data_IF_865690102057
#
_entry.id   IF_865690102057
#
_cell.length_a   1.000
_cell.length_b   1.000
_cell.length_c   1.000
_cell.angle_alpha   90.00
_cell.angle_beta   90.00
_cell.angle_gamma   90.00
#
_symmetry.space_group_name_H-M   'P 1'
#
loop_
_entity.id
_entity.type
_entity.pdbx_description
1 polymer ?
#
# COMPACT_ATOMS: atom_id res chain seq x y z
N UNK A 1 -36.25 34.35 9.08
CA UNK A 1 -37.11 33.45 8.81
C UNK A 1 -36.59 32.50 7.64
N UNK A 2 -35.91 31.29 7.40
CA UNK A 2 -35.48 30.75 5.78
C UNK A 2 -35.87 28.84 6.27
N UNK A 3 -36.76 28.51 6.36
CA UNK A 3 -36.79 26.86 6.40
C UNK A 3 -37.18 26.15 5.43
N UNK A 4 -35.96 26.28 4.31
CA UNK A 4 -35.80 25.41 2.90
C UNK A 4 -34.73 24.82 3.30
N UNK A 5 -33.81 24.20 3.94
CA UNK A 5 -32.62 23.06 4.11
C UNK A 5 -32.79 21.28 4.05
N UNK A 6 -33.93 21.49 4.63
CA UNK A 6 -34.65 19.50 4.34
C UNK A 6 -35.34 19.11 3.12
N UNK A 7 -34.09 19.15 2.20
CA UNK A 7 -34.25 17.82 1.26
C UNK A 7 -33.73 16.14 1.35
N UNK A 8 -34.54 15.78 1.67
CA UNK A 8 -34.00 14.33 1.35
C UNK A 8 -33.77 13.38 0.40
N UNK A 9 -32.53 13.95 -0.01
CA UNK A 9 -32.12 12.71 -1.04
C UNK A 9 -32.03 11.20 -0.78
N UNK A 10 -33.28 10.72 -0.96
CA UNK A 10 -33.07 8.85 -0.98
C UNK A 10 -32.16 8.63 -1.95
N UNK A 11 -31.16 8.61 -2.65
CA UNK A 11 -30.47 8.16 -3.76
C UNK A 11 -30.84 6.20 -3.38
N UNK A 12 -31.49 5.78 -4.23
CA UNK A 12 -31.76 4.20 -4.30
C UNK A 12 -30.54 4.09 -4.72
N UNK A 13 -29.49 3.15 -3.90
CA UNK A 13 -28.62 2.75 -4.50
C UNK A 13 -29.44 0.80 -5.12
N UNK A 14 -28.93 1.38 -6.27
CA UNK A 14 -29.48 0.36 -7.87
C UNK A 14 -28.29 -0.80 -6.64
N UNK A 15 -28.71 -2.04 -6.54
CA UNK A 15 -27.53 -3.03 -6.24
C UNK A 15 -26.47 -3.42 -7.39
N UNK A 16 -25.29 -3.08 -6.74
CA UNK A 16 -24.20 -3.10 -8.32
C UNK A 16 -23.98 -4.77 -8.43
N UNK A 17 -24.99 -5.24 -9.39
CA UNK A 17 -23.95 -6.70 -9.93
C UNK A 17 -22.26 -6.46 -9.93
N UNK A 18 -21.84 -6.73 -8.81
CA UNK A 18 -20.83 -7.11 -9.76
C UNK A 18 -20.48 -8.20 -10.11
N UNK A 19 -20.13 -7.83 -11.03
CA UNK A 19 -19.30 -8.96 -12.04
C UNK A 19 -18.33 -9.63 -11.42
N UNK A 20 -18.53 -10.81 -11.35
CA UNK A 20 -17.45 -11.86 -11.58
C UNK A 20 -16.81 -11.81 -12.51
N UNK A 21 -15.61 -11.30 -12.44
CA UNK A 21 -14.56 -12.04 -13.90
C UNK A 21 -14.39 -13.30 -13.75
N UNK A 22 -15.45 -13.75 -14.74
CA UNK A 22 -14.85 -15.23 -15.37
C UNK A 22 -13.94 -15.24 -16.37
N UNK A 23 -12.49 -14.75 -15.66
CA UNK A 23 -11.65 -14.47 -16.59
C UNK A 23 -11.00 -16.30 -17.32
N UNK A 24 -11.21 -16.42 -18.45
CA UNK A 24 -10.55 -17.38 -19.06
C UNK A 24 -9.93 -18.65 -18.40
N UNK A 25 -10.46 -19.95 -18.39
CA UNK A 25 -9.68 -20.88 -18.48
C UNK A 25 -10.29 -21.84 -19.79
N UNK A 26 -9.92 -21.70 -20.80
CA UNK A 26 -9.78 -22.67 -21.81
C UNK A 26 -8.36 -23.67 -21.60
N UNK A 27 -8.62 -24.41 -20.89
CA UNK A 27 -7.55 -24.95 -20.89
C UNK A 27 -8.08 -26.26 -22.23
N UNK A 28 -7.39 -26.31 -23.58
CA UNK A 28 -7.53 -26.75 -24.62
C UNK A 28 -6.80 -28.54 -23.73
N UNK A 29 -7.45 -29.14 -24.07
CA UNK A 29 -7.38 -30.54 -23.81
C UNK A 29 -6.53 -31.05 -25.44
N UNK A 30 -5.05 -31.38 -25.78
CA UNK A 30 -5.03 -31.94 -26.89
C UNK A 30 -5.58 -33.45 -27.07
N UNK A 31 -6.78 -33.66 -28.17
CA UNK A 31 -7.29 -35.19 -28.70
C UNK A 31 -5.82 -35.61 -29.15
N UNK A 32 -5.55 -36.37 -28.79
CA UNK A 32 -4.52 -37.48 -29.33
C UNK A 32 -4.81 -38.64 -29.47
N UNK A 33 -5.55 -38.60 -30.58
CA UNK A 33 -6.07 -39.55 -31.49
C UNK A 33 -5.34 -41.14 -31.47
N UNK A 34 -5.58 -41.67 -30.40
CA UNK A 34 -4.34 -43.34 -30.48
C UNK A 34 -5.06 -44.39 -31.54
N UNK A 35 -4.61 -44.56 -32.44
CA UNK A 35 -4.35 -45.35 -33.39
C UNK A 35 -5.73 -46.91 -32.78
N UNK A 36 -6.71 -47.31 -33.05
CA UNK A 36 -7.25 -48.34 -32.48
C UNK A 36 -6.89 -50.01 -33.41
N UNK A 37 -5.99 -50.48 -32.84
CA UNK A 37 -5.69 -51.46 -32.97
C UNK A 37 -6.51 -52.83 -32.37
N UNK A 38 -7.23 -53.30 -33.64
CA UNK A 38 -8.39 -54.18 -33.26
C UNK A 38 -7.48 -55.50 -32.74
N UNK A 39 -7.63 -55.36 -31.20
CA UNK A 39 -7.47 -56.18 -30.87
C UNK A 39 -8.74 -57.64 -30.52
N UNK A 40 -8.86 -58.80 -31.35
CA UNK A 40 -9.58 -59.91 -30.93
C UNK A 40 -10.04 -60.06 -29.66
N UNK A 41 -11.38 -59.42 -29.63
CA UNK A 41 -11.93 -60.07 -27.88
C UNK A 41 -12.34 -61.61 -27.36
N UNK A 42 -11.24 -61.91 -26.30
CA UNK A 42 -11.01 -63.09 -26.18
C UNK A 42 -12.66 -63.83 -25.69
N UNK A 43 -12.98 -64.43 -26.21
CA UNK A 43 -14.08 -65.43 -26.20
C UNK A 43 -14.46 -66.04 -24.79
N UNK A 44 -15.10 -65.36 -23.93
CA UNK A 44 -15.46 -65.71 -22.33
C UNK A 44 -16.55 -67.07 -22.36
N UNK A 45 -15.90 -67.84 -21.61
CA UNK A 45 -16.96 -68.83 -21.39
C UNK A 45 -18.40 -68.38 -20.96
N UNK A 46 -19.66 -68.93 -21.14
CA UNK A 46 -20.85 -68.70 -20.68
C UNK A 46 -20.99 -69.17 -18.87
N UNK A 47 -20.99 -68.27 -18.83
CA UNK A 47 -20.76 -68.32 -17.21
C UNK A 47 -21.42 -67.07 -16.42
N UNK A 48 -22.88 -66.81 -16.09
CA UNK A 48 -23.61 -65.39 -15.61
C UNK A 48 -23.37 -65.35 -14.51
N UNK A 49 -21.94 -64.65 -13.79
CA UNK A 49 -21.65 -64.17 -13.21
C UNK A 49 -20.80 -63.00 -13.08
N UNK A 50 -21.45 -61.62 -12.92
CA UNK A 50 -20.44 -60.49 -13.23
C UNK A 50 -19.28 -60.39 -12.33
N UNK A 51 -18.17 -60.46 -13.15
CA UNK A 51 -16.68 -60.17 -11.85
C UNK A 51 -16.76 -58.55 -12.16
N UNK A 52 -16.96 -58.40 -10.62
CA UNK A 52 -17.23 -57.16 -9.53
C UNK A 52 -15.39 -56.60 -9.80
N UNK A 53 -16.15 -55.45 -10.83
CA UNK A 53 -14.36 -54.82 -11.19
C UNK A 53 -14.27 -54.30 -9.33
N UNK A 54 -13.08 -54.09 -9.12
CA UNK A 54 -12.22 -53.77 -8.04
C UNK A 54 -12.36 -51.88 -8.52
N UNK A 55 -13.37 -51.53 -7.14
CA UNK A 55 -13.36 -49.66 -7.24
C UNK A 55 -12.42 -49.08 -7.02
N UNK A 56 -11.74 -48.13 -8.19
CA UNK A 56 -10.83 -47.24 -8.29
C UNK A 56 -10.91 -46.61 -6.73
N UNK A 57 -10.15 -46.74 -5.76
CA UNK A 57 -10.16 -45.98 -4.72
C UNK A 57 -9.88 -44.70 -4.84
N UNK A 58 -10.94 -43.77 -4.62
CA UNK A 58 -10.75 -42.19 -4.57
C UNK A 58 -9.73 -41.65 -4.36
N UNK A 59 -8.97 -40.91 -5.58
CA UNK A 59 -7.54 -40.05 -5.26
C UNK A 59 -7.60 -39.24 -3.26
N UNK A 60 -7.31 -39.73 -2.68
CA UNK A 60 -6.60 -39.63 -1.20
C UNK A 60 -6.69 -38.51 -1.44
N UNK A 61 -7.19 -37.13 -1.49
CA UNK A 61 -6.60 -35.75 -1.45
C UNK A 61 -5.80 -35.62 -0.03
N UNK A 62 -4.81 -34.85 0.06
CA UNK A 62 -4.09 -34.51 0.91
C UNK A 62 -4.98 -34.16 2.09
N UNK A 63 -5.37 -35.02 3.38
CA UNK A 63 -5.88 -34.19 4.65
C UNK A 63 -5.42 -32.43 4.84
N UNK A 64 -4.28 -32.26 4.69
CA UNK A 64 -4.02 -30.57 4.99
C UNK A 64 -4.37 -30.30 3.77
N UNK A 65 -4.75 -30.82 2.52
CA UNK A 65 -5.17 -29.31 1.31
C UNK A 65 -6.63 -29.61 1.60
N UNK A 66 -7.35 -30.22 2.24
CA UNK A 66 -8.87 -30.21 2.32
C UNK A 66 -9.11 -29.23 3.89
N UNK A 67 -8.05 -29.16 4.90
CA UNK A 67 -8.10 -28.13 5.98
C UNK A 67 -7.65 -27.76 5.53
N UNK A 68 -6.79 -26.68 4.67
CA UNK A 68 -6.35 -25.58 4.06
C UNK A 68 -7.32 -24.72 3.18
N UNK A 69 -8.22 -25.87 2.29
CA UNK A 69 -9.33 -25.23 1.60
C UNK A 69 -10.40 -24.56 2.40
N UNK A 70 -10.56 -25.96 3.51
CA UNK A 70 -11.73 -25.23 4.40
C UNK A 70 -11.56 -23.91 5.51
N UNK A 71 -10.33 -23.85 5.73
CA UNK A 71 -9.84 -22.30 6.20
C UNK A 71 -9.80 -21.09 5.62
N UNK A 72 -9.45 -21.71 4.15
CA UNK A 72 -9.50 -20.54 3.20
C UNK A 72 -10.94 -19.87 2.54
N UNK A 73 -11.26 -20.92 2.67
CA UNK A 73 -13.08 -20.47 1.97
C UNK A 73 -14.07 -20.92 2.79
N UNK A 74 -13.97 -21.20 3.86
CA UNK A 74 -15.06 -21.23 5.31
C UNK A 74 -16.13 -20.51 5.11
N UNK A 75 -17.43 -21.03 4.74
CA UNK A 75 -18.67 -20.25 4.97
C UNK A 75 -19.21 -20.08 5.91
N UNK A 76 -18.69 -20.20 7.23
CA UNK A 76 -19.16 -19.85 8.69
C UNK A 76 -18.28 -18.48 8.75
N UNK A 77 -18.41 -17.83 8.21
CA UNK A 77 -18.53 -15.74 8.83
C UNK A 77 -20.00 -15.83 9.05
N UNK A 78 -19.42 -14.88 10.33
CA UNK A 78 -21.01 -14.65 11.22
C UNK A 78 -22.46 -13.83 10.74
N UNK A 79 -22.76 -13.88 10.88
CA UNK A 79 -24.42 -13.12 10.44
C UNK A 79 -23.88 -11.63 10.48
N UNK A 80 -23.97 -10.66 9.42
CA UNK A 80 -23.83 -9.01 9.79
C UNK A 80 -24.52 -8.90 11.17
N UNK A 81 -23.64 -7.56 11.74
CA UNK A 81 -24.51 -7.08 12.96
C UNK A 81 -25.35 -6.17 13.17
N UNK A 82 -26.53 -6.50 13.73
CA UNK A 82 -27.63 -5.97 13.55
C UNK A 82 -27.84 -5.37 14.98
N UNK A 83 -27.72 -4.08 14.72
CA UNK A 83 -27.64 -2.89 16.23
C UNK A 83 -29.49 -2.59 16.05
N UNK A 84 -29.54 -2.32 17.55
CA UNK A 84 -30.55 -1.87 18.01
C UNK A 84 -31.02 0.08 17.57
N UNK A 85 -30.95 1.07 17.80
CA UNK A 85 -31.57 1.98 17.23
C UNK A 85 -29.99 3.09 18.19
N UNK A 86 -30.60 2.58 19.53
CA UNK A 86 -29.34 3.69 20.58
C UNK A 86 -28.37 3.18 20.61
N UNK A 87 -27.37 1.83 20.25
CA UNK A 87 -26.57 1.00 19.70
C UNK A 87 -26.05 2.04 18.41
N UNK A 88 -26.74 2.13 17.46
CA UNK A 88 -26.49 2.04 16.23
C UNK A 88 -26.09 3.80 16.19
N UNK A 89 -26.70 4.82 17.12
CA UNK A 89 -26.44 6.61 17.22
C UNK A 89 -25.28 6.53 17.92
N UNK A 90 -24.54 5.89 19.28
CA UNK A 90 -23.49 5.38 19.93
C UNK A 90 -22.68 4.60 18.52
N UNK A 91 -22.76 4.24 17.95
CA UNK A 91 -21.50 3.62 16.97
C UNK A 91 -21.12 4.81 15.71
N UNK A 92 -22.62 5.16 15.49
CA UNK A 92 -22.46 6.57 14.35
C UNK A 92 -21.71 7.77 15.06
N UNK A 93 -21.85 8.04 16.43
CA UNK A 93 -21.16 9.00 17.36
C UNK A 93 -19.93 8.84 17.00
N UNK A 94 -19.50 7.03 17.73
CA UNK A 94 -18.17 7.16 17.85
C UNK A 94 -17.22 7.33 16.31
N UNK A 95 -18.26 6.43 15.41
CA UNK A 95 -17.06 6.61 13.90
C UNK A 95 -16.72 8.36 13.55
N UNK A 96 -18.05 9.01 13.80
CA UNK A 96 -17.81 10.66 13.16
C UNK A 96 -16.90 10.95 14.17
N UNK A 97 -16.51 10.74 15.36
CA UNK A 97 -15.69 11.82 16.10
C UNK A 97 -14.56 11.65 15.73
N UNK A 98 -14.00 9.67 15.73
CA UNK A 98 -13.12 9.38 15.07
C UNK A 98 -12.38 9.74 13.87
N UNK A 99 -13.33 10.41 12.77
CA UNK A 99 -12.96 10.45 11.47
C UNK A 99 -12.54 11.76 11.54
N UNK A 100 -12.98 12.59 12.63
CA UNK A 100 -12.98 14.01 12.58
C UNK A 100 -11.22 14.09 13.49
N UNK A 101 -11.16 13.17 14.47
CA UNK A 101 -9.72 12.82 15.16
C UNK A 101 -9.15 12.74 13.93
N UNK A 102 -8.95 12.08 12.76
CA UNK A 102 -8.21 11.65 11.88
C UNK A 102 -7.97 12.65 11.03
N UNK A 103 -8.75 13.16 10.55
CA UNK A 103 -8.50 14.87 9.67
C UNK A 103 -8.17 15.61 10.24
N UNK A 104 -7.65 16.27 11.63
CA UNK A 104 -7.42 16.66 12.51
C UNK A 104 -6.00 16.57 12.89
N UNK A 105 -5.34 15.11 13.01
CA UNK A 105 -4.01 14.64 12.73
C UNK A 105 -3.51 15.19 11.43
N UNK A 106 -4.19 14.83 10.48
CA UNK A 106 -3.53 15.08 9.08
C UNK A 106 -3.28 16.39 8.80
N UNK A 107 -4.19 17.36 9.40
CA UNK A 107 -4.09 18.67 9.33
C UNK A 107 -2.75 18.79 10.11
N UNK A 108 -2.49 18.01 11.44
CA UNK A 108 -1.16 18.73 12.04
C UNK A 108 -0.06 18.28 11.91
N UNK A 109 -0.01 16.99 10.58
CA UNK A 109 0.71 16.59 10.18
C UNK A 109 1.24 17.55 9.05
N UNK A 110 0.29 17.78 8.41
CA UNK A 110 0.97 18.57 6.98
C UNK A 110 1.41 20.26 6.88
N UNK A 111 0.30 20.39 8.27
CA UNK A 111 0.81 21.76 8.78
C UNK A 111 3.06 21.94 9.36
N UNK A 112 2.67 20.64 9.83
CA UNK A 112 4.34 20.46 10.67
C UNK A 112 5.05 20.42 9.29
N UNK A 113 5.09 19.42 8.58
CA UNK A 113 5.78 19.76 7.17
C UNK A 113 5.86 20.77 6.57
N UNK A 114 4.84 21.50 6.47
CA UNK A 114 4.89 23.35 6.06
C UNK A 114 5.72 23.86 6.02
N UNK A 115 5.68 23.70 7.99
CA UNK A 115 6.67 24.75 8.53
C UNK A 115 7.93 24.45 8.04
N UNK A 116 7.94 22.70 8.56
CA UNK A 116 9.65 22.39 8.18
C UNK A 116 9.66 22.94 6.35
N UNK A 117 9.11 22.75 5.98
CA UNK A 117 9.59 22.97 4.36
C UNK A 117 9.60 24.68 4.59
N UNK A 118 8.96 25.83 4.79
CA UNK A 118 9.07 26.86 4.74
C UNK A 118 10.42 27.45 5.51
N UNK A 119 10.66 26.37 6.69
CA UNK A 119 11.97 27.10 7.11
C UNK A 119 13.29 26.54 6.58
N UNK A 120 13.21 25.04 5.94
CA UNK A 120 14.52 24.89 5.29
C UNK A 120 14.44 26.19 4.19
N UNK A 121 13.62 26.48 3.24
CA UNK A 121 13.41 27.29 1.99
C UNK A 121 13.90 28.29 2.32
N UNK A 122 13.37 29.14 3.50
CA UNK A 122 14.00 29.90 4.05
C UNK A 122 15.44 30.22 4.13
N UNK A 123 16.07 29.07 5.05
CA UNK A 123 17.40 28.89 5.36
C UNK A 123 18.19 28.83 3.96
N UNK A 124 17.67 28.36 2.48
CA UNK A 124 18.08 28.03 1.85
C UNK A 124 18.60 29.43 0.52
N UNK A 125 17.26 30.02 1.26
CA UNK A 125 17.33 31.47 0.23
C UNK A 125 18.38 32.59 1.26
N UNK A 126 18.61 32.41 2.28
CA UNK A 126 19.67 32.96 3.20
C UNK A 126 21.23 32.51 2.45
N UNK A 127 21.51 31.20 2.19
CA UNK A 127 22.48 30.70 1.91
C UNK A 127 22.49 31.31 0.32
N UNK A 128 21.54 31.22 -0.64
CA UNK A 128 21.18 31.65 -2.02
C UNK A 128 22.61 33.85 -1.80
N UNK A 129 21.88 34.11 -1.12
CA UNK A 129 22.44 35.14 -1.03
C UNK A 129 23.90 35.73 0.19
N UNK A 130 24.12 34.64 0.27
CA UNK A 130 25.71 34.89 1.12
C UNK A 130 26.78 34.80 0.46
N UNK A 131 27.45 35.35 0.62
CA UNK A 131 28.80 36.01 -0.19
C UNK A 131 29.70 34.79 0.63
N UNK A 132 30.99 34.63 0.35
CA UNK A 132 32.05 33.45 0.86
C UNK A 132 32.51 34.26 2.22
N UNK A 133 32.49 36.06 2.48
CA UNK A 133 32.68 36.52 4.02
C UNK A 133 31.72 36.28 4.81
N UNK A 134 30.12 35.40 4.50
CA UNK A 134 29.18 35.56 5.26
C UNK A 134 28.40 36.85 5.47
N UNK A 135 28.35 37.63 4.07
CA UNK A 135 27.69 39.01 4.04
C UNK A 135 26.56 38.69 3.13
N UNK A 136 25.68 39.61 3.62
CA UNK A 136 24.36 39.33 3.02
C UNK A 136 24.33 39.82 1.47
N UNK A 137 24.12 39.70 0.15
CA UNK A 137 24.21 40.52 -1.06
C UNK A 137 22.49 40.53 -1.53
N UNK A 138 22.13 41.44 -2.04
CA UNK A 138 21.32 41.57 -2.61
C UNK A 138 20.73 40.68 -3.70
N UNK A 139 19.31 40.57 -3.77
CA UNK A 139 18.23 39.32 -4.87
C UNK A 139 18.80 39.31 -6.27
N UNK A 140 19.37 40.39 -6.72
CA UNK A 140 19.56 40.48 -8.40
C UNK A 140 20.84 40.17 -8.39
N UNK A 141 21.98 40.43 -7.41
CA UNK A 141 23.25 40.37 -7.68
C UNK A 141 23.59 38.42 -7.40
N UNK A 142 22.74 38.29 -6.71
CA UNK A 142 22.47 36.74 -6.43
C UNK A 142 22.08 35.78 -7.37
N UNK A 143 22.90 35.32 -8.49
CA UNK A 143 22.88 33.93 -8.86
C UNK A 143 22.00 32.53 -8.63
N UNK A 144 21.19 32.32 -9.84
CA UNK A 144 20.77 31.15 -9.74
C UNK A 144 19.30 30.83 -8.82
N UNK A 145 17.94 31.38 -9.79
CA UNK A 145 17.12 31.19 -9.37
C UNK A 145 16.06 29.80 -9.92
N UNK A 146 15.42 29.29 -9.37
CA UNK A 146 14.49 28.06 -9.97
C UNK A 146 15.15 27.15 -10.49
N UNK A 147 14.97 27.11 -11.61
CA UNK A 147 15.21 25.52 -12.19
C UNK A 147 16.87 25.38 -12.06
N UNK A 148 17.56 26.13 -12.83
CA UNK A 148 18.81 26.41 -12.95
C UNK A 148 19.33 26.81 -11.91
N UNK A 149 19.63 25.93 -10.61
CA UNK A 149 20.27 26.87 -9.48
C UNK A 149 21.71 26.72 -9.94
N UNK A 150 22.11 26.43 -10.85
CA UNK A 150 23.57 26.82 -11.34
C UNK A 150 24.07 27.85 -11.75
N UNK A 151 23.03 28.62 -12.07
CA UNK A 151 23.32 29.73 -12.65
C UNK A 151 24.08 31.03 -12.07
N UNK A 152 25.00 31.32 -12.33
CA UNK A 152 26.47 32.46 -11.86
C UNK A 152 25.52 33.89 -12.00
N UNK A 153 25.85 34.69 -10.66
CA UNK A 153 25.25 36.01 -10.95
C UNK A 153 26.37 36.91 -11.27
N UNK A 154 26.37 38.32 -10.75
CA UNK A 154 27.03 39.19 -11.20
C UNK A 154 28.70 39.18 -10.47
N UNK A 155 28.44 38.66 -9.19
CA UNK A 155 29.75 38.47 -8.78
C UNK A 155 29.84 37.32 -8.33
N UNK A 156 29.60 36.50 -10.01
CA UNK A 156 30.38 35.21 -10.07
C UNK A 156 30.13 33.43 -8.92
N UNK A 157 31.06 33.08 -8.78
CA UNK A 157 31.09 31.63 -7.89
C UNK A 157 31.10 32.10 -6.42
N UNK A 158 31.56 33.57 -6.01
CA UNK A 158 31.91 33.54 -4.27
C UNK A 158 30.31 33.17 -4.19
N UNK A 159 29.43 34.04 -4.50
CA UNK A 159 27.68 34.72 -4.22
C UNK A 159 27.13 32.88 -4.20
N UNK A 160 26.50 32.77 -3.57
CA UNK A 160 25.35 31.60 -3.53
C UNK A 160 26.56 29.80 -3.97
N UNK A 161 27.76 30.10 -3.23
CA UNK A 161 28.07 28.52 -3.07
C UNK A 161 27.90 28.05 -2.57
N UNK A 162 27.93 27.69 -1.19
CA UNK A 162 26.73 26.83 0.10
C UNK A 162 25.77 26.42 -0.74
N UNK A 163 24.71 27.28 -0.98
CA UNK A 163 23.63 26.64 -1.64
C UNK A 163 23.75 25.92 -2.66
N UNK A 164 24.50 26.18 -3.39
CA UNK A 164 24.77 24.95 -4.93
C UNK A 164 25.84 23.67 -4.32
N UNK A 165 26.26 24.03 -3.54
CA UNK A 165 26.89 22.55 -2.60
C UNK A 165 25.82 22.48 -1.86
N UNK A 166 24.78 22.50 -1.68
CA UNK A 166 23.41 22.13 -0.47
C UNK A 166 22.42 21.67 -1.12
N UNK A 167 22.36 21.97 -2.07
CA UNK A 167 21.27 21.40 -3.89
C UNK A 167 21.79 20.40 -4.09
N UNK A 168 23.05 19.78 -4.49
CA UNK A 168 24.14 18.89 -4.75
C UNK A 168 22.76 17.91 -3.84
N UNK A 169 22.47 16.26 -5.14
CA UNK A 169 21.95 15.47 -4.72
C UNK A 169 22.40 14.08 -5.03
N UNK A 170 24.04 14.56 -4.71
CA UNK A 170 24.53 13.17 -4.95
C UNK A 170 24.97 12.02 -3.54
N UNK A 171 24.43 10.58 -3.78
CA UNK A 171 24.07 9.86 -3.08
C UNK A 171 23.10 9.63 -2.45
N UNK A 172 21.91 10.87 -2.78
CA UNK A 172 20.44 11.00 -1.80
C UNK A 172 19.56 9.51 -2.14
N UNK A 173 20.23 9.06 -3.72
CA UNK A 173 19.32 8.29 -4.40
C UNK A 173 19.61 6.38 -4.19
N UNK A 174 20.51 6.45 -2.79
CA UNK A 174 21.32 5.33 -2.73
C UNK A 174 20.63 4.79 -1.86
N UNK A 175 20.17 5.15 -0.59
CA UNK A 175 19.46 4.65 0.95
C UNK A 175 19.56 5.11 1.95
N UNK A 176 18.57 5.32 3.11
CA UNK A 176 19.00 5.72 4.39
C UNK A 176 19.89 4.56 5.48
N UNK A 177 20.57 4.90 6.41
CA UNK A 177 21.30 4.00 7.02
C UNK A 177 20.47 2.96 7.81
N UNK A 178 20.22 2.20 7.69
CA UNK A 178 19.37 1.04 8.16
C UNK A 178 19.15 0.87 9.61
N UNK A 179 20.12 1.56 10.33
CA UNK A 179 19.98 1.47 11.98
C UNK A 179 19.03 2.81 12.44
N UNK A 180 18.92 3.60 11.37
CA UNK A 180 17.97 4.74 11.66
C UNK A 180 16.47 4.74 11.30
N UNK A 181 16.46 3.67 10.26
CA UNK A 181 14.92 3.09 9.74
C UNK A 181 14.17 2.33 10.87
N UNK A 182 14.50 2.05 12.35
CA UNK A 182 13.96 1.18 13.81
C UNK A 182 12.53 1.87 13.58
N UNK A 183 11.59 0.96 13.59
CA UNK A 183 10.75 1.61 14.05
C UNK A 183 10.36 1.40 15.68
N UNK A 184 9.13 2.27 15.76
CA UNK A 184 9.15 2.10 17.21
C UNK A 184 8.34 1.46 17.42
N UNK A 185 8.48 1.02 19.08
CA UNK A 185 8.14 -0.74 19.53
C UNK A 185 7.22 -0.16 20.51
N UNK A 186 6.50 -1.26 21.29
CA UNK A 186 5.62 -0.38 22.26
C UNK A 186 6.53 -0.74 23.75
N UNK A 187 7.47 -1.25 23.70
CA UNK A 187 8.03 -1.55 24.96
C UNK A 187 9.44 -1.52 24.02
N UNK A 188 10.51 -0.76 25.42
CA UNK A 188 12.03 -0.54 24.91
C UNK A 188 12.37 -1.96 25.47
N UNK A 189 14.11 -2.20 24.81
CA UNK A 189 14.79 -3.10 24.89
C UNK A 189 15.36 -2.78 26.21
N UNK A 190 15.92 -4.08 26.94
CA UNK A 190 16.59 -3.87 28.39
C UNK A 190 17.78 -2.89 28.45
N UNK A 191 18.32 -2.75 26.58
CA UNK A 191 19.31 -2.09 26.53
C UNK A 191 18.76 -0.80 25.38
N UNK A 192 18.49 0.06 26.00
CA UNK A 192 17.56 1.18 24.82
C UNK A 192 18.67 1.82 24.15
N UNK A 193 19.36 1.94 24.34
CA UNK A 193 20.61 2.61 23.93
C UNK A 193 21.78 2.02 24.38
N UNK A 194 23.06 2.41 22.72
CA UNK A 194 24.01 2.02 23.13
C UNK A 194 25.35 2.80 23.01
N UNK A 195 25.83 3.42 24.71
CA UNK A 195 26.43 4.44 24.67
C UNK A 195 27.85 3.99 24.28
N UNK A 196 28.05 2.76 24.17
CA UNK A 196 29.65 2.11 24.14
C UNK A 196 30.10 2.16 22.36
N UNK A 197 29.08 2.97 21.46
CA UNK A 197 29.03 2.90 20.00
C UNK A 197 30.30 3.58 19.96
N UNK A 198 31.25 2.88 18.86
CA UNK A 198 32.65 3.91 18.41
C UNK A 198 32.40 3.88 16.86
N UNK A 199 32.97 4.61 16.07
CA UNK A 199 33.28 5.07 15.17
C UNK A 199 34.58 4.21 13.64
#
# INVERSE_FOLDING_TARGET
MNLSIFRPTSRHLTPSTFRTPTLLRQNARPTISKPTTTTPAPRAPFSATTFLQKRKTKNLTDPRITAIRYHLTHPLTPRPLRFSRTRYLRHWTIHRAWLLFLRKQRWTQERALERQYMSMRAACEALRLLDDKGNTVSEAEAGGFGADAGSLGARGREVGRLYRSAMSKKKVWGSVPVEYARAQVDFPSREGWNHAWMR
#
